data_IF_802861692705
#
_entry.id   IF_802861692705
#
_cell.length_a   1.000
_cell.length_b   1.000
_cell.length_c   1.000
_cell.angle_alpha   90.00
_cell.angle_beta   90.00
_cell.angle_gamma   90.00
#
_symmetry.space_group_name_H-M   'P 1'
#
loop_
_entity.id
_entity.type
_entity.pdbx_description
1 polymer ?
#
# COMPACT_ATOMS: atom_id res chain seq x y z
N UNK A 1 0.46 54.85 -0.30
CA UNK A 1 -0.44 53.76 0.40
C UNK A 1 -0.55 52.66 -0.61
N UNK A 2 0.17 51.70 -0.36
CA UNK A 2 0.57 50.26 -0.94
C UNK A 2 -0.06 49.27 -0.13
N UNK A 3 -0.79 48.85 -1.04
CA UNK A 3 -1.97 47.67 -0.27
C UNK A 3 -1.03 46.44 -0.75
N UNK A 4 -0.27 45.70 0.28
CA UNK A 4 0.04 44.18 0.16
C UNK A 4 -0.55 43.46 -0.19
N UNK A 5 -0.42 42.37 -1.14
CA UNK A 5 -0.77 41.24 -1.88
C UNK A 5 -0.72 40.26 -0.88
N UNK A 6 -1.91 39.86 0.13
CA UNK A 6 -1.48 38.92 1.09
C UNK A 6 -1.03 37.29 -0.25
N UNK A 7 -0.27 36.58 -0.30
CA UNK A 7 -0.01 35.63 -1.07
C UNK A 7 -0.87 34.57 -0.22
N UNK A 8 -1.81 34.03 -1.21
CA UNK A 8 -2.39 32.82 -0.73
C UNK A 8 -2.21 31.78 -0.53
N UNK A 9 -1.95 30.55 0.56
CA UNK A 9 -1.01 29.24 0.71
C UNK A 9 -1.64 28.95 -0.37
N UNK A 10 -1.67 27.58 -1.01
CA UNK A 10 -1.73 26.97 -1.95
C UNK A 10 -2.30 26.00 -1.07
N UNK A 11 -3.90 25.40 -1.84
CA UNK A 11 -5.00 24.37 -1.29
C UNK A 11 -4.21 22.71 -1.39
N UNK A 12 -4.95 22.00 -0.49
CA UNK A 12 -3.88 20.74 -0.02
C UNK A 12 -3.44 19.80 -1.54
N UNK A 13 -4.74 20.14 -2.61
CA UNK A 13 -4.64 20.08 -4.04
C UNK A 13 -3.61 20.13 -4.41
N UNK A 14 -3.36 21.57 -4.72
CA UNK A 14 -1.83 22.43 -5.28
C UNK A 14 -0.34 21.33 -4.55
N UNK A 15 -0.36 21.44 -3.38
CA UNK A 15 0.85 20.78 -2.54
C UNK A 15 1.16 19.35 -2.88
N UNK A 16 -0.16 18.39 -3.22
CA UNK A 16 -0.56 17.02 -3.39
C UNK A 16 0.18 17.04 -5.07
N UNK A 17 -0.36 18.02 -5.76
CA UNK A 17 0.46 17.72 -7.15
C UNK A 17 2.00 18.33 -7.17
N UNK A 18 2.55 19.19 -6.13
CA UNK A 18 3.88 19.43 -6.48
C UNK A 18 4.78 19.23 -5.36
N UNK A 19 4.42 18.07 -4.89
CA UNK A 19 5.15 16.91 -4.26
C UNK A 19 5.98 15.54 -4.44
N UNK A 20 6.24 15.52 -6.16
CA UNK A 20 6.10 14.73 -6.52
C UNK A 20 5.48 13.34 -6.50
N UNK A 21 4.09 13.46 -5.44
CA UNK A 21 3.21 12.62 -5.83
C UNK A 21 2.69 12.66 -6.90
N UNK A 22 1.74 13.66 -7.29
CA UNK A 22 1.61 14.00 -8.97
C UNK A 22 2.03 12.90 -10.29
N UNK A 23 3.75 13.10 -10.25
CA UNK A 23 4.09 11.88 -10.85
C UNK A 23 3.90 10.57 -10.65
N UNK A 24 3.63 10.46 -9.22
CA UNK A 24 3.65 8.36 -8.77
C UNK A 24 2.14 8.17 -9.48
N UNK A 25 0.86 9.20 -9.76
CA UNK A 25 -0.72 9.27 -9.97
C UNK A 25 -0.08 8.92 -11.59
N UNK A 26 0.60 9.14 -12.32
CA UNK A 26 0.32 8.92 -13.68
C UNK A 26 0.46 7.73 -14.26
N UNK A 27 0.96 6.67 -13.13
CA UNK A 27 1.04 5.32 -13.23
C UNK A 27 -0.01 4.18 -12.45
N UNK A 28 -0.78 4.77 -12.03
CA UNK A 28 -2.34 4.09 -11.39
C UNK A 28 -3.22 4.47 -12.06
N UNK A 29 -3.63 3.34 -13.25
CA UNK A 29 -4.50 3.21 -14.16
C UNK A 29 -6.07 3.18 -13.54
N UNK A 30 -6.89 3.98 -13.95
CA UNK A 30 -8.02 4.25 -13.77
C UNK A 30 -9.21 4.17 -12.59
N UNK A 31 -9.72 4.71 -12.02
CA UNK A 31 -10.84 4.99 -10.74
C UNK A 31 -12.19 4.77 -11.56
N UNK A 32 -13.24 3.88 -11.02
CA UNK A 32 -14.45 3.80 -10.63
C UNK A 32 -14.86 4.05 -9.07
N UNK A 33 -15.67 5.29 -8.81
CA UNK A 33 -15.95 5.71 -8.08
C UNK A 33 -17.15 4.99 -7.92
N UNK A 34 -17.59 4.03 -7.05
CA UNK A 34 -19.15 4.31 -5.94
C UNK A 34 -18.93 4.53 -4.60
N UNK A 35 -19.80 5.00 -4.32
CA UNK A 35 -19.94 5.51 -3.26
C UNK A 35 -19.90 5.76 -1.36
N UNK A 36 -18.94 4.40 -1.79
CA UNK A 36 -18.11 3.44 -0.49
C UNK A 36 -17.07 2.89 -0.24
N UNK A 37 -16.61 2.09 -1.39
CA UNK A 37 -15.24 1.79 -1.43
C UNK A 37 -14.01 2.23 -3.20
N UNK A 38 -13.17 3.00 -2.51
CA UNK A 38 -12.10 3.15 -3.53
C UNK A 38 -11.37 2.07 -3.59
N UNK A 39 -11.23 1.50 -4.78
CA UNK A 39 -10.17 0.49 -5.81
C UNK A 39 -9.17 1.67 -6.88
N UNK A 40 -7.80 1.25 -6.28
CA UNK A 40 -6.72 1.52 -6.99
C UNK A 40 -5.99 0.37 -7.67
N UNK A 41 -5.94 0.16 -8.94
CA UNK A 41 -5.50 -0.94 -9.65
C UNK A 41 -3.90 -0.97 -9.85
N UNK A 42 -3.22 -2.53 -9.16
CA UNK A 42 -1.65 -2.45 -9.16
C UNK A 42 -0.89 -3.50 -9.71
N UNK A 43 0.01 -3.01 -10.58
CA UNK A 43 0.53 -4.62 -11.45
C UNK A 43 -0.64 -4.43 -12.40
N UNK A 44 -0.81 -6.11 -12.72
CA UNK A 44 -1.48 -6.67 -14.21
C UNK A 44 -2.73 -6.54 -13.33
N UNK A 45 -2.71 -8.00 -12.31
CA UNK A 45 -4.04 -8.18 -11.67
C UNK A 45 -4.34 -8.00 -10.48
N UNK A 46 -4.07 -7.14 -9.87
CA UNK A 46 -3.48 -6.59 -8.24
C UNK A 46 -4.97 -5.39 -8.08
N UNK A 47 -5.16 -5.37 -6.66
CA UNK A 47 -5.28 -4.16 -6.51
C UNK A 47 -5.41 -4.02 -4.79
N UNK A 48 -5.81 -2.72 -4.65
CA UNK A 48 -5.89 -1.79 -3.34
C UNK A 48 -7.32 -1.52 -3.48
N UNK A 49 -8.09 -1.57 -2.37
CA UNK A 49 -9.33 -1.39 -2.14
C UNK A 49 -9.91 -1.22 -0.72
N UNK A 50 -10.11 0.27 -0.41
CA UNK A 50 -10.55 0.93 0.92
C UNK A 50 -12.11 0.50 1.24
N UNK A 51 -12.27 -0.53 2.20
CA UNK A 51 -13.63 -1.17 2.22
C UNK A 51 -14.24 -0.48 3.66
N UNK A 52 -13.35 0.15 4.16
CA UNK A 52 -14.55 0.59 5.61
C UNK A 52 -13.11 1.45 6.42
N UNK A 53 -13.48 2.88 6.61
CA UNK A 53 -12.45 3.50 7.11
C UNK A 53 -13.19 4.53 8.51
N UNK A 54 -12.88 4.45 10.10
CA UNK A 54 -13.20 4.90 11.08
C UNK A 54 -11.54 5.72 11.16
N UNK A 55 -11.25 6.62 10.57
CA UNK A 55 -10.14 7.66 10.60
C UNK A 55 -10.70 8.87 9.58
N UNK A 56 -10.22 9.66 10.53
CA UNK A 56 -10.22 11.56 10.42
C UNK A 56 -8.86 11.90 10.97
N UNK A 57 -8.60 13.08 10.47
CA UNK A 57 -7.63 13.87 11.62
C UNK A 57 -8.38 14.63 12.88
N UNK A 58 -9.88 14.58 12.64
CA UNK A 58 -10.07 15.31 14.35
C UNK A 58 -10.29 13.64 15.12
N UNK A 59 -9.97 12.84 15.05
CA UNK A 59 -9.59 11.56 16.31
C UNK A 59 -8.52 11.13 16.59
N UNK A 60 -7.62 12.07 15.72
CA UNK A 60 -6.26 11.78 16.24
C UNK A 60 -6.30 13.13 17.59
N UNK A 61 -7.03 14.39 16.96
CA UNK A 61 -7.05 15.27 17.63
C UNK A 61 -7.81 15.47 19.09
N UNK A 62 -8.96 14.51 19.12
CA UNK A 62 -9.99 14.31 20.06
C UNK A 62 -9.06 13.31 20.90
N UNK A 63 -8.24 12.11 20.53
CA UNK A 63 -7.88 11.09 20.86
C UNK A 63 -6.44 11.99 21.96
N UNK A 64 -6.03 12.64 21.77
CA UNK A 64 -4.72 13.53 22.09
C UNK A 64 -5.79 14.49 23.32
N UNK A 65 -6.58 14.85 23.21
CA UNK A 65 -7.27 16.10 24.21
C UNK A 65 -7.86 15.32 25.26
N UNK A 66 -8.41 14.04 25.17
CA UNK A 66 -8.96 13.66 25.97
C UNK A 66 -8.31 13.64 27.61
N UNK A 67 -6.86 13.63 27.26
CA UNK A 67 -6.37 13.84 28.58
C UNK A 67 -6.71 15.59 29.71
N UNK A 68 -7.05 15.95 28.69
CA UNK A 68 -8.24 17.21 29.50
C UNK A 68 -9.30 17.40 29.33
N UNK A 69 -9.82 16.49 29.13
CA UNK A 69 -11.23 16.22 29.10
C UNK A 69 -11.89 17.09 28.16
N UNK A 70 -11.28 17.77 26.79
CA UNK A 70 -12.18 18.16 25.88
C UNK A 70 -12.39 17.23 24.56
N UNK A 71 -13.45 17.29 23.95
CA UNK A 71 -14.04 17.10 23.00
C UNK A 71 -13.96 18.22 21.57
N UNK A 72 -13.85 17.71 20.49
CA UNK A 72 -13.94 19.07 19.44
C UNK A 72 -15.21 17.89 18.48
N UNK A 73 -16.04 18.79 17.90
CA UNK A 73 -16.77 18.40 16.87
C UNK A 73 -16.09 18.64 15.25
N UNK A 74 -15.34 19.38 15.57
CA UNK A 74 -14.72 20.07 14.25
C UNK A 74 -13.47 20.32 14.44
N UNK A 75 -12.70 20.78 13.19
CA UNK A 75 -11.22 21.18 13.79
C UNK A 75 -10.79 22.50 13.40
N UNK A 76 -9.88 23.28 13.87
CA UNK A 76 -10.19 24.41 13.81
C UNK A 76 -7.99 25.08 13.87
N UNK A 77 -7.82 26.40 13.20
CA UNK A 77 -6.66 25.89 12.78
C UNK A 77 -5.24 25.79 13.65
N UNK A 78 -5.38 25.66 15.05
CA UNK A 78 -4.45 25.10 15.75
C UNK A 78 -4.50 23.68 15.88
N UNK A 79 -5.48 22.95 15.61
CA UNK A 79 -5.47 21.55 15.67
C UNK A 79 -4.27 20.99 14.54
N UNK A 80 -3.79 21.56 13.39
CA UNK A 80 -2.57 21.14 12.64
C UNK A 80 -1.19 21.22 13.66
N UNK A 81 -1.48 22.44 14.54
CA UNK A 81 -0.28 22.44 15.00
C UNK A 81 0.19 21.08 16.19
N UNK A 82 -0.91 20.37 16.86
CA UNK A 82 -1.28 19.84 17.52
C UNK A 82 -0.96 18.17 16.74
N UNK A 83 -1.37 17.94 15.86
CA UNK A 83 -1.31 16.76 14.92
C UNK A 83 0.67 16.69 14.93
N UNK A 84 1.29 18.35 13.87
CA UNK A 84 2.66 18.10 14.31
C UNK A 84 3.11 17.70 15.18
N UNK A 85 2.67 18.82 16.38
CA UNK A 85 3.68 18.58 18.16
C UNK A 85 3.71 16.76 17.87
N UNK A 86 2.54 15.87 17.86
CA UNK A 86 2.45 14.78 18.04
C UNK A 86 3.09 13.88 17.38
N UNK A 87 3.41 14.17 15.93
CA UNK A 87 4.58 13.35 15.03
C UNK A 87 5.61 13.72 15.72
N UNK A 88 5.79 15.06 15.76
CA UNK A 88 7.61 15.17 16.24
C UNK A 88 8.05 14.70 17.11
N UNK A 89 7.03 15.02 18.59
CA UNK A 89 7.59 13.75 19.14
C UNK A 89 7.27 12.62 20.01
N UNK A 90 7.03 12.08 19.06
CA UNK A 90 6.44 10.51 19.21
C UNK A 90 5.40 10.35 19.59
N UNK A 91 4.33 10.91 19.51
CA UNK A 91 2.94 10.52 20.79
C UNK A 91 2.55 9.52 19.92
N UNK A 92 2.74 8.40 19.84
CA UNK A 92 1.98 7.84 18.81
C UNK A 92 0.40 7.13 19.15
N UNK A 93 0.39 7.17 20.19
CA UNK A 93 -0.79 6.75 20.43
C UNK A 93 -2.02 7.33 20.15
N UNK A 94 -2.16 8.62 19.74
CA UNK A 94 -3.54 9.44 19.27
C UNK A 94 -3.82 8.60 17.87
N UNK A 95 -2.31 8.37 17.21
CA UNK A 95 -2.55 7.64 16.07
C UNK A 95 -3.11 6.37 15.73
N UNK A 96 -3.43 5.49 17.05
CA UNK A 96 -3.89 4.53 17.14
C UNK A 96 -5.56 4.14 17.18
N UNK A 97 -6.30 5.21 17.32
CA UNK A 97 -7.70 5.52 17.86
C UNK A 97 -8.77 5.68 16.24
N UNK A 98 -7.97 4.86 15.48
CA UNK A 98 -8.59 5.11 14.13
C UNK A 98 -8.41 3.53 13.90
N UNK A 99 -8.79 3.41 12.33
CA UNK A 99 -8.72 2.18 11.13
C UNK A 99 -9.06 2.21 10.36
N UNK A 100 -8.69 1.57 9.42
CA UNK A 100 -8.69 1.22 8.06
C UNK A 100 -8.69 -0.51 7.94
N UNK A 101 -9.54 -0.39 7.22
CA UNK A 101 -10.20 -1.79 6.27
C UNK A 101 -9.61 -2.10 4.87
N UNK A 102 -8.72 -2.58 4.83
CA UNK A 102 -8.32 -2.71 2.92
C UNK A 102 -8.56 -4.29 2.60
N UNK A 103 -9.31 -4.12 1.54
CA UNK A 103 -9.12 -5.49 0.52
C UNK A 103 -8.00 -5.40 -0.30
N UNK A 104 -7.17 -6.09 -0.12
CA UNK A 104 -5.87 -6.06 -1.35
C UNK A 104 -6.12 -7.44 -2.09
N UNK A 105 -5.46 -7.00 -3.14
CA UNK A 105 -5.05 -8.49 -4.04
C UNK A 105 -3.68 -8.14 -4.73
N UNK A 106 -2.61 -9.07 -4.35
CA UNK A 106 -1.71 -8.96 -4.97
C UNK A 106 -0.51 -10.58 -4.76
N UNK A 107 0.25 -10.48 -5.54
CA UNK A 107 0.97 -11.52 -5.72
C UNK A 107 1.57 -12.29 -4.16
N UNK A 108 1.46 -13.54 -4.49
CA UNK A 108 2.38 -14.32 -2.78
C UNK A 108 3.44 -13.82 -2.21
N UNK A 109 4.65 -13.64 -3.28
CA UNK A 109 5.57 -13.10 -3.37
C UNK A 109 5.27 -11.66 -2.31
N UNK A 110 5.11 -10.79 -2.53
CA UNK A 110 4.29 -9.38 -2.41
C UNK A 110 3.22 -9.46 -1.04
N UNK A 111 2.43 -10.34 -0.86
CA UNK A 111 1.91 -10.75 0.18
C UNK A 111 2.71 -10.76 1.98
N UNK A 112 3.97 -11.76 1.17
CA UNK A 112 4.86 -12.25 2.56
C UNK A 112 5.55 -10.61 2.90
N UNK A 113 5.37 -9.79 1.92
CA UNK A 113 6.45 -8.76 2.59
C UNK A 113 5.01 -7.67 3.07
N UNK A 114 4.76 -7.81 2.96
CA UNK A 114 2.96 -6.77 3.45
C UNK A 114 3.01 -7.30 4.74
N UNK A 115 3.06 -8.80 4.90
CA UNK A 115 2.92 -9.43 6.36
C UNK A 115 3.94 -8.99 7.54
N UNK A 116 4.96 -8.43 7.04
CA UNK A 116 6.09 -8.61 8.19
C UNK A 116 6.30 -7.45 8.96
N UNK A 117 5.51 -6.26 8.60
CA UNK A 117 4.88 -5.05 9.90
C UNK A 117 3.86 -5.93 10.30
N UNK A 118 3.86 -6.31 11.61
CA UNK A 118 2.93 -7.55 12.37
C UNK A 118 1.75 -6.82 13.16
N UNK A 119 1.43 -5.41 13.19
CA UNK A 119 0.49 -4.55 13.81
C UNK A 119 -0.74 -4.27 12.59
N UNK A 120 -1.62 -5.11 12.74
CA UNK A 120 -2.86 -5.36 12.02
C UNK A 120 -3.22 -6.82 12.07
N UNK A 121 -4.34 -6.60 11.66
CA UNK A 121 -5.36 -8.16 11.69
C UNK A 121 -5.18 -8.09 10.63
N UNK A 122 -4.97 -9.78 10.14
CA UNK A 122 -5.16 -9.98 8.79
C UNK A 122 -5.99 -11.39 8.54
N UNK A 123 -6.60 -11.45 7.56
CA UNK A 123 -7.12 -12.66 6.92
C UNK A 123 -7.34 -12.94 5.60
N UNK A 124 -6.77 -13.99 4.92
CA UNK A 124 -6.35 -14.01 3.61
C UNK A 124 -7.04 -15.44 2.92
N UNK A 125 -6.65 -15.35 1.80
CA UNK A 125 -7.88 -16.29 0.71
C UNK A 125 -6.99 -17.45 1.15
N UNK A 126 -7.56 -18.76 1.39
CA UNK A 126 -7.36 -19.88 1.54
C UNK A 126 -7.09 -21.05 0.12
N UNK A 127 -6.55 -21.35 -0.46
CA UNK A 127 -6.62 -22.43 -1.47
C UNK A 127 -6.84 -24.11 -0.85
N UNK A 128 -6.94 -23.94 0.66
CA UNK A 128 -7.46 -25.02 1.11
C UNK A 128 -9.30 -25.01 1.04
N UNK A 129 -9.45 -24.52 0.86
CA UNK A 129 -11.21 -24.41 1.06
C UNK A 129 -11.24 -23.67 -0.49
N UNK A 130 -11.10 -23.09 -1.06
CA UNK A 130 -11.04 -22.61 -2.38
C UNK A 130 -10.14 -23.29 -3.29
N UNK A 131 -10.86 -23.31 -4.73
CA UNK A 131 -10.05 -23.65 -6.35
C UNK A 131 -8.84 -22.00 -6.04
N UNK A 132 -7.26 -22.80 -6.43
CA UNK A 132 -6.63 -21.65 -6.83
C UNK A 132 -7.44 -21.04 -8.08
N UNK A 133 -6.69 -19.84 -8.65
CA UNK A 133 -6.95 -19.32 -9.96
C UNK A 133 -5.81 -19.01 -11.11
N UNK A 134 -6.28 -19.20 -12.11
CA UNK A 134 -4.74 -19.65 -12.96
C UNK A 134 -4.39 -17.95 -13.04
N UNK A 135 -4.26 -16.56 -12.42
CA UNK A 135 -3.99 -15.75 -12.40
C UNK A 135 -2.64 -15.27 -11.60
N UNK A 136 -1.56 -15.15 -12.47
CA UNK A 136 -0.07 -14.68 -11.75
C UNK A 136 0.81 -13.74 -12.66
N UNK A 137 1.47 -13.08 -11.43
CA UNK A 137 2.21 -11.63 -11.62
C UNK A 137 3.57 -11.66 -12.93
N UNK A 138 3.13 -11.62 -13.91
CA UNK A 138 4.17 -11.14 -15.30
C UNK A 138 4.68 -10.35 -15.08
N UNK A 139 5.70 -9.51 -14.92
CA UNK A 139 6.58 -8.38 -15.18
C UNK A 139 6.13 -7.50 -16.14
N UNK A 140 5.67 -6.18 -16.04
CA UNK A 140 5.86 -5.40 -17.58
C UNK A 140 7.37 -5.55 -17.83
N UNK A 141 7.74 -5.64 -19.72
CA UNK A 141 9.14 -5.26 -19.81
C UNK A 141 10.34 -4.28 -18.82
N UNK A 142 9.56 -2.88 -19.08
CA UNK A 142 10.41 -2.23 -18.09
C UNK A 142 10.39 -2.62 -16.74
N UNK A 143 9.68 -3.43 -16.24
CA UNK A 143 10.50 -4.17 -14.91
C UNK A 143 11.05 -5.09 -14.75
N UNK A 144 11.20 -5.60 -16.10
CA UNK A 144 12.24 -6.66 -15.94
C UNK A 144 14.05 -5.82 -15.79
N UNK A 145 14.66 -6.09 -14.94
CA UNK A 145 15.95 -5.86 -13.66
C UNK A 145 17.13 -6.62 -13.59
N UNK A 146 18.02 -6.43 -13.79
CA UNK A 146 19.28 -6.82 -13.17
C UNK A 146 19.48 -6.81 -11.69
N UNK A 147 19.92 -7.04 -10.89
CA UNK A 147 20.46 -7.09 -9.66
C UNK A 147 22.16 -6.76 -9.94
N UNK A 148 22.60 -5.26 -9.09
CA UNK A 148 24.03 -4.96 -9.22
C UNK A 148 24.45 -4.58 -7.88
N UNK A 149 25.56 -4.70 -7.40
CA UNK A 149 26.00 -4.57 -5.99
C UNK A 149 26.18 -5.77 -4.80
N UNK A 150 26.27 -5.17 -3.90
CA UNK A 150 26.36 -6.27 -2.86
C UNK A 150 25.03 -5.77 -1.68
N UNK A 151 24.72 -7.32 -1.04
CA UNK A 151 23.74 -7.06 -0.01
C UNK A 151 23.94 -6.25 1.15
N UNK A 152 22.61 -5.26 0.63
CA UNK A 152 22.60 -3.88 1.29
C UNK A 152 22.86 -2.55 0.84
N UNK A 153 23.40 -3.10 -0.49
CA UNK A 153 24.12 -1.67 -1.37
C UNK A 153 23.64 -2.33 -2.65
N UNK A 154 22.07 -2.58 -3.27
CA UNK A 154 21.62 -3.32 -4.40
C UNK A 154 21.36 -2.01 -4.95
N UNK A 155 21.67 -2.06 -6.86
CA UNK A 155 20.82 -1.11 -7.18
C UNK A 155 20.35 -2.32 -8.64
N UNK A 156 19.31 -1.66 -8.99
CA UNK A 156 18.43 -2.13 -10.67
C UNK A 156 18.66 -1.68 -11.53
N UNK A 157 18.90 -2.03 -12.27
CA UNK A 157 19.49 -1.40 -13.99
C UNK A 157 18.54 -2.78 -14.97
N UNK A 158 17.58 -1.58 -15.70
CA UNK A 158 16.86 -2.03 -17.00
C UNK A 158 17.75 -3.42 -17.93
N UNK A 159 17.16 -4.42 -18.00
CA UNK A 159 17.66 -5.09 -19.31
C UNK A 159 17.45 -4.60 -20.57
N UNK A 160 17.65 -5.62 -21.65
CA UNK A 160 17.49 -4.96 -22.78
C UNK A 160 16.08 -5.61 -23.39
N UNK A 161 15.59 -5.67 -24.48
CA UNK A 161 14.15 -6.12 -24.44
C UNK A 161 13.98 -7.62 -25.10
N UNK A 162 14.96 -8.14 -25.49
CA UNK A 162 15.52 -9.36 -26.04
C UNK A 162 14.91 -10.56 -24.26
N UNK A 163 16.39 -9.69 -23.48
CA UNK A 163 15.73 -10.50 -22.37
C UNK A 163 14.65 -10.83 -21.09
N UNK A 164 14.36 -9.34 -21.66
CA UNK A 164 12.89 -8.79 -20.86
C UNK A 164 11.93 -9.90 -21.19
N UNK A 165 11.92 -10.22 -22.78
CA UNK A 165 10.34 -10.99 -23.50
C UNK A 165 10.76 -12.55 -22.75
N UNK A 166 11.94 -12.73 -22.95
CA UNK A 166 12.54 -14.00 -22.61
C UNK A 166 12.24 -14.23 -21.21
N UNK A 167 12.47 -13.40 -20.42
CA UNK A 167 12.29 -13.18 -19.04
C UNK A 167 10.58 -13.54 -18.63
N UNK A 168 9.61 -12.94 -19.37
CA UNK A 168 8.48 -12.81 -19.37
C UNK A 168 7.80 -14.45 -19.79
N UNK A 169 8.38 -14.73 -20.98
CA UNK A 169 7.95 -16.06 -21.65
C UNK A 169 8.49 -17.26 -20.61
N UNK A 170 9.23 -17.17 -20.07
CA UNK A 170 9.70 -18.58 -19.00
C UNK A 170 8.92 -18.35 -17.79
N UNK A 171 7.99 -16.88 -17.68
CA UNK A 171 7.91 -17.22 -16.20
C UNK A 171 6.53 -17.56 -16.40
N UNK A 172 5.58 -16.89 -17.57
CA UNK A 172 4.16 -17.65 -18.02
C UNK A 172 4.28 -18.99 -18.39
N UNK A 173 6.03 -19.70 -19.28
CA UNK A 173 5.19 -21.38 -19.04
C UNK A 173 5.80 -21.81 -17.94
N UNK A 174 6.14 -21.37 -16.82
CA UNK A 174 6.21 -22.10 -15.68
C UNK A 174 5.15 -22.21 -14.78
N UNK A 175 4.84 -20.83 -14.62
CA UNK A 175 3.06 -20.43 -14.11
C UNK A 175 2.06 -21.43 -15.10
N UNK A 176 1.79 -21.82 -16.34
CA UNK A 176 0.83 -22.63 -17.05
C UNK A 176 1.02 -23.91 -16.61
N UNK A 177 2.77 -24.54 -16.83
CA UNK A 177 2.91 -25.75 -16.49
C UNK A 177 2.71 -26.15 -14.66
N UNK A 178 2.53 -25.27 -13.51
CA UNK A 178 2.50 -25.16 -12.54
C UNK A 178 0.89 -25.79 -12.21
N UNK A 179 0.28 -24.49 -12.63
CA UNK A 179 -1.33 -24.39 -12.84
C UNK A 179 -1.84 -25.52 -13.36
N UNK A 180 -1.69 -26.33 -14.68
CA UNK A 180 -1.63 -27.85 -14.85
C UNK A 180 -1.48 -29.13 -14.12
N UNK A 181 -0.51 -28.80 -13.92
CA UNK A 181 -0.15 -29.87 -12.19
C UNK A 181 -0.79 -29.88 -10.86
N UNK A 182 -1.28 -28.43 -10.53
CA UNK A 182 -2.27 -28.01 -10.04
C UNK A 182 -3.71 -28.97 -9.83
N UNK A 183 -4.10 -28.68 -11.35
CA UNK A 183 -5.86 -29.48 -11.67
C UNK A 183 -5.52 -31.09 -11.77
N UNK A 184 -4.44 -31.40 -12.22
CA UNK A 184 -4.25 -32.70 -12.40
C UNK A 184 -4.16 -33.37 -11.05
N UNK A 185 -3.76 -32.73 -10.27
CA UNK A 185 -3.32 -33.27 -8.60
C UNK A 185 -5.00 -33.16 -7.82
N UNK A 186 -5.64 -32.12 -8.05
CA UNK A 186 -7.22 -31.87 -7.53
C UNK A 186 -8.19 -33.13 -8.47
N UNK A 187 -7.91 -33.21 -9.26
CA UNK A 187 -8.48 -34.05 -10.23
C UNK A 187 -8.74 -35.63 -10.05
N UNK A 188 -7.31 -36.04 -9.52
CA UNK A 188 -6.87 -37.05 -8.96
C UNK A 188 -7.23 -37.45 -8.27
N UNK A 189 -8.04 -36.50 -6.84
CA UNK A 189 -8.49 -36.51 -5.63
C UNK A 189 -7.48 -35.97 -4.45
N UNK A 190 -6.20 -35.54 -5.05
CA UNK A 190 -5.06 -34.77 -4.12
C UNK A 190 -6.01 -33.95 -3.16
N UNK A 191 -6.13 -34.02 -1.80
CA UNK A 191 -6.54 -32.89 -1.06
C UNK A 191 -5.71 -31.33 -1.52
N UNK A 192 -7.10 -30.25 -1.61
CA UNK A 192 -5.98 -29.02 -1.91
C UNK A 192 -5.01 -28.50 -1.43
N UNK A 193 -5.23 -28.88 0.41
CA UNK A 193 -4.22 -28.58 1.01
C UNK A 193 -2.85 -28.80 0.36
N UNK A 194 -2.81 -30.01 -0.17
CA UNK A 194 -1.46 -30.19 -1.09
C UNK A 194 -1.02 -30.36 -2.03
N UNK A 195 -2.30 -30.42 -2.61
CA UNK A 195 -1.93 -30.14 -4.57
C UNK A 195 -1.31 -28.60 -4.80
N UNK A 196 -1.77 -27.17 -3.91
CA UNK A 196 -1.76 -26.06 -3.79
C UNK A 196 0.09 -25.91 -3.59
N UNK A 197 0.59 -27.22 -3.28
CA UNK A 197 2.27 -27.02 -3.21
C UNK A 197 2.88 -26.83 -3.96
N UNK A 198 2.10 -27.50 -5.59
CA UNK A 198 3.29 -27.09 -6.66
C UNK A 198 2.49 -25.29 -6.84
N UNK A 199 1.81 -24.27 -6.50
CA UNK A 199 1.86 -23.09 -6.92
C UNK A 199 3.01 -22.47 -6.75
N UNK A 200 3.37 -21.33 -7.79
CA UNK A 200 4.67 -20.26 -7.78
C UNK A 200 4.00 -19.58 -6.24
N UNK A 201 5.26 -18.63 -6.02
CA UNK A 201 4.73 -17.39 -4.92
C UNK A 201 3.82 -16.28 -6.16
N UNK A 202 4.31 -16.04 -7.76
CA UNK A 202 3.78 -15.69 -8.56
C UNK A 202 2.24 -15.83 -8.43
N UNK A 203 1.57 -16.01 -8.16
CA UNK A 203 0.80 -16.24 -7.86
C UNK A 203 -0.21 -15.43 -7.01
N UNK A 204 -1.62 -14.97 -7.67
CA UNK A 204 -2.40 -14.05 -6.48
C UNK A 204 -2.77 -14.47 -5.57
N UNK A 205 -3.13 -13.79 -4.57
CA UNK A 205 -3.61 -14.12 -3.85
C UNK A 205 -4.83 -12.98 -2.85
N UNK A 206 -5.79 -12.84 -2.56
CA UNK A 206 -6.34 -11.62 -1.59
C UNK A 206 -6.55 -12.12 0.25
N UNK A 207 -6.44 -10.80 0.49
CA UNK A 207 -6.63 -10.26 2.26
C UNK A 207 -7.30 -9.28 2.80
N UNK A 208 -7.88 -9.33 3.64
CA UNK A 208 -8.34 -8.46 4.19
C UNK A 208 -7.26 -7.90 5.59
N UNK A 209 -6.68 -6.33 5.33
CA UNK A 209 -6.01 -5.84 5.96
C UNK A 209 -6.44 -4.83 7.23
N UNK A 210 -7.07 -4.64 8.56
CA UNK A 210 -7.33 -3.83 9.12
C UNK A 210 -6.20 -3.32 10.14
N UNK A 211 -5.84 -2.07 10.25
CA UNK A 211 -4.90 -1.32 10.49
C UNK A 211 -5.13 0.22 11.11
N UNK A 212 -3.88 0.60 12.21
CA UNK A 212 -4.70 2.21 12.81
C UNK A 212 -3.47 3.29 11.77
N UNK A 213 -3.62 4.06 11.78
CA UNK A 213 -3.08 4.79 10.98
C UNK A 213 -1.56 5.07 11.46
N UNK A 214 -1.01 4.46 12.73
CA UNK A 214 0.56 4.62 13.31
C UNK A 214 1.24 3.71 13.01
N UNK A 215 0.56 2.65 12.60
CA UNK A 215 1.25 0.78 11.81
C UNK A 215 0.76 1.03 10.40
N UNK A 216 -0.42 1.76 9.81
CA UNK A 216 0.04 2.23 8.57
C UNK A 216 0.79 3.39 7.82
N UNK A 217 1.30 4.84 9.03
CA UNK A 217 2.50 5.14 8.71
C UNK A 217 3.39 4.30 8.68
N UNK A 218 3.81 3.37 9.74
CA UNK A 218 5.23 2.85 9.86
C UNK A 218 5.33 1.67 8.67
N UNK A 219 4.10 1.26 7.96
CA UNK A 219 4.10 0.53 6.50
C UNK A 219 4.71 0.86 5.31
N UNK A 220 3.89 2.08 5.48
CA UNK A 220 4.29 3.46 4.20
C UNK A 220 5.70 3.43 4.05
N UNK A 221 6.03 3.97 5.74
CA UNK A 221 8.13 3.89 5.85
C UNK A 221 8.74 2.95 5.01
N UNK A 222 7.85 1.83 5.67
CA UNK A 222 9.06 0.41 5.32
C UNK A 222 8.92 0.43 3.75
N UNK A 223 7.63 0.20 3.07
CA UNK A 223 7.39 -0.58 1.66
C UNK A 223 6.76 1.15 0.74
N UNK A 224 7.08 1.95 1.23
CA UNK A 224 7.16 2.92 -0.08
C UNK A 224 8.55 3.36 -0.51
N UNK A 225 9.53 3.19 0.53
CA UNK A 225 10.98 3.33 0.30
C UNK A 225 11.46 2.60 -0.89
N UNK A 226 12.87 3.81 -1.25
CA UNK A 226 12.94 3.36 -2.16
C UNK A 226 13.81 2.17 -2.23
N UNK A 227 14.23 1.56 -1.07
CA UNK A 227 15.14 0.32 -0.99
C UNK A 227 14.05 -0.80 -1.21
N UNK A 228 12.91 -0.59 -0.89
CA UNK A 228 12.11 -1.58 -0.86
C UNK A 228 11.85 -2.32 -2.76
N UNK A 229 11.31 -3.69 -2.14
CA UNK A 229 11.36 -4.02 -3.40
C UNK A 229 9.67 -3.39 -4.25
N UNK A 230 10.55 -3.27 -5.94
CA UNK A 230 9.27 -2.55 -6.61
C UNK A 230 7.87 -2.91 -6.67
N UNK A 231 8.00 -3.71 -7.08
CA UNK A 231 6.56 -4.46 -7.00
C UNK A 231 5.23 -4.12 -5.66
N UNK A 232 5.79 -4.41 -3.96
CA UNK A 232 5.28 -3.97 -2.71
C UNK A 232 5.27 -2.75 -2.69
N UNK A 233 6.39 -1.66 -3.27
CA UNK A 233 6.68 -0.34 -3.48
C UNK A 233 4.94 0.74 -4.29
N UNK A 234 4.60 -0.08 -5.19
CA UNK A 234 3.19 0.29 -6.01
C UNK A 234 2.57 0.05 -5.02
N UNK A 235 2.50 -0.99 -4.29
CA UNK A 235 0.78 -1.32 -3.58
C UNK A 235 1.74 -0.11 -2.09
N UNK A 236 2.18 -0.02 -1.38
CA UNK A 236 2.50 1.18 -0.59
C UNK A 236 2.11 2.77 -1.38
N UNK A 237 2.65 2.86 -2.38
CA UNK A 237 2.08 4.34 -3.05
C UNK A 237 0.79 4.09 -3.03
N UNK A 238 0.19 3.17 -3.39
CA UNK A 238 -2.07 3.01 -3.34
C UNK A 238 -2.47 3.36 -2.08
N UNK A 239 -1.77 2.57 -1.28
CA UNK A 239 -2.10 2.33 0.59
C UNK A 239 -1.98 3.91 0.83
N UNK A 240 -0.79 4.91 0.82
CA UNK A 240 -0.48 6.12 0.52
C UNK A 240 -1.30 7.27 0.21
N UNK A 241 -1.64 6.85 -0.91
CA UNK A 241 -2.67 7.93 -1.38
C UNK A 241 -4.21 7.74 -0.69
N UNK A 242 -4.64 6.46 -0.70
CA UNK A 242 -5.97 6.39 0.19
C UNK A 242 -5.75 7.27 1.99
N UNK A 243 -4.53 6.72 2.38
CA UNK A 243 -4.10 7.30 3.64
C UNK A 243 -4.32 8.75 3.48
N UNK A 244 -3.44 9.35 3.03
CA UNK A 244 -3.48 11.39 2.37
C UNK A 244 -5.01 11.55 2.17
N UNK A 245 -5.70 10.82 1.66
CA UNK A 245 -7.33 11.70 0.95
C UNK A 245 -8.68 11.29 2.70
N UNK A 246 -7.88 10.39 3.65
CA UNK A 246 -8.77 10.26 5.06
C UNK A 246 -8.40 11.24 6.17
N UNK A 247 -7.17 11.24 5.99
CA UNK A 247 -6.35 11.90 7.27
C UNK A 247 -4.93 13.08 6.74
N UNK A 248 -5.69 14.20 5.72
CA UNK A 248 -4.65 15.07 5.43
C UNK A 248 -3.67 15.74 5.85
N UNK A 249 -4.15 15.84 7.46
CA UNK A 249 -3.37 17.06 8.03
C UNK A 249 -2.21 16.31 9.32
N UNK A 250 -2.91 14.72 8.95
CA UNK A 250 -2.02 13.92 9.16
C UNK A 250 -1.08 13.41 8.23
N UNK A 251 -0.97 13.57 7.27
CA UNK A 251 -0.25 13.02 6.09
C UNK A 251 0.37 14.13 6.04
N UNK A 252 0.30 14.75 5.78
CA UNK A 252 1.33 16.28 6.05
C UNK A 252 2.24 16.17 6.99
N UNK A 253 2.01 16.43 8.28
CA UNK A 253 2.75 16.04 9.28
C UNK A 253 3.89 15.22 9.41
N UNK A 254 3.02 13.54 8.89
CA UNK A 254 4.12 12.57 8.47
C UNK A 254 5.07 12.56 7.67
N UNK A 255 4.28 13.26 6.14
CA UNK A 255 5.41 13.64 5.04
C UNK A 255 6.52 14.91 5.93
N UNK A 256 6.41 15.24 6.27
CA UNK A 256 7.44 16.85 7.13
C UNK A 256 8.23 16.33 8.20
N UNK A 257 7.87 15.10 9.02
CA UNK A 257 8.41 14.43 9.35
C UNK A 257 9.81 13.35 9.19
N UNK A 258 9.56 13.51 7.76
CA UNK A 258 10.40 12.48 6.73
C UNK A 258 10.26 10.87 6.90
N UNK A 259 8.89 10.68 6.64
CA UNK A 259 8.04 9.42 7.10
C UNK A 259 8.73 8.89 7.59
N UNK A 260 8.66 9.05 8.96
CA UNK A 260 9.06 8.46 10.13
C UNK A 260 7.84 8.65 11.15
N UNK A 261 7.28 7.11 11.39
CA UNK A 261 6.23 7.01 12.00
C UNK A 261 6.15 7.29 13.17
N UNK A 262 5.45 7.94 14.53
CA UNK A 262 5.60 8.28 15.67
C UNK A 262 5.45 7.10 16.62
#
# INVERSE_FOLDING_TARGET
>A
MSRGRRLRSPSVAERIATSGVADKIDRVSTVEQTSASRTIDVLDHGFVRLDDVMADDLSVVNAARVSFARRKEAMDDSDGGLIRFLMRERHGTPFEHNSFRFHVRAPIFVAREWFRPRIGSYNEFSMRYAKATDEFYVPAPEDVRTQVGKPGSYSFEPVDDELAQATRDELAAVYAAAFAAYERLVEQGVARELARAVMPVGAYTEFYWTVNARALMNFISLRAAETAQREIRRYADAVELLFAEHMPVTYEAFVAAGRVSP
#
